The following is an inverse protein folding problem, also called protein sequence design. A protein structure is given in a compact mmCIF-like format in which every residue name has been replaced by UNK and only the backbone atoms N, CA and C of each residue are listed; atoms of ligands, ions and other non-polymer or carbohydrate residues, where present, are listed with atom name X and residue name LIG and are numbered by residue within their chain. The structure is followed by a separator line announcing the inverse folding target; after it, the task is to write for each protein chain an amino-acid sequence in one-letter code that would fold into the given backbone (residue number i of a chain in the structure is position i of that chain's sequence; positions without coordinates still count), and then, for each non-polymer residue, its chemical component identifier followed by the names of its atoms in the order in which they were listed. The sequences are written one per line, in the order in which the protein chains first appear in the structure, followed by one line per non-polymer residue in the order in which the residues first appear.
data_IF_552045736512
#
_entry.id   IF_552045736512
#
_cell.length_a   1.000
_cell.length_b   1.000
_cell.length_c   1.000
_cell.angle_alpha   90.00
_cell.angle_beta   90.00
_cell.angle_gamma   90.00
#
_symmetry.space_group_name_H-M   'P 1'
#
loop_
_entity.id
_entity.type
_entity.pdbx_description
1 polymer ?
#
# COMPACT_ATOMS: atom_id res chain seq x y z
N UNK A 1 -47.60 -31.24 10.01
CA UNK A 1 -46.63 -30.71 10.30
C UNK A 1 -45.31 -30.52 9.24
N UNK A 2 -45.87 -29.80 8.50
CA UNK A 2 -45.10 -29.53 6.96
C UNK A 2 -45.01 -28.25 6.36
N UNK A 3 -45.62 -27.67 7.19
CA UNK A 3 -45.61 -26.27 6.56
C UNK A 3 -45.67 -25.21 7.49
N UNK A 4 -44.60 -25.53 8.70
CA UNK A 4 -43.81 -24.74 9.28
C UNK A 4 -42.64 -24.32 9.05
N UNK A 5 -41.38 -25.11 8.56
CA UNK A 5 -40.35 -24.60 8.21
C UNK A 5 -39.75 -23.77 7.29
N UNK A 6 -40.95 -23.74 6.26
CA UNK A 6 -40.34 -22.02 5.80
C UNK A 6 -40.00 -20.77 6.23
N UNK A 7 -40.96 -20.55 7.36
CA UNK A 7 -41.24 -19.23 7.81
C UNK A 7 -39.80 -19.08 8.77
N UNK A 8 -39.70 -20.34 9.08
CA UNK A 8 -38.34 -20.22 10.26
C UNK A 8 -36.94 -20.28 9.48
N UNK A 9 -36.99 -20.76 8.16
CA UNK A 9 -35.63 -20.35 7.21
C UNK A 9 -35.51 -19.05 6.85
N UNK A 10 -36.20 -18.17 6.82
CA UNK A 10 -36.68 -16.89 6.07
C UNK A 10 -35.84 -15.90 7.23
N UNK A 11 -36.22 -16.34 8.38
CA UNK A 11 -36.01 -15.82 9.67
C UNK A 11 -34.03 -15.74 9.81
N UNK A 12 -33.93 -17.00 9.71
CA UNK A 12 -32.62 -17.36 9.77
C UNK A 12 -31.60 -16.40 9.36
N UNK A 13 -31.69 -16.24 7.61
CA UNK A 13 -30.90 -15.63 6.64
C UNK A 13 -31.17 -13.85 7.24
N UNK A 14 -32.12 -13.61 6.99
CA UNK A 14 -31.90 -12.24 7.43
C UNK A 14 -31.25 -11.97 8.85
N UNK A 15 -31.46 -12.51 10.26
CA UNK A 15 -30.14 -12.62 11.07
C UNK A 15 -28.77 -12.55 10.65
N UNK A 16 -28.20 -13.25 9.43
CA UNK A 16 -26.88 -12.70 8.73
C UNK A 16 -26.58 -11.93 8.10
N UNK A 17 -27.43 -10.95 8.14
CA UNK A 17 -27.32 -9.47 7.25
C UNK A 17 -26.56 -8.31 8.34
N UNK A 18 -25.07 -8.70 8.43
CA UNK A 18 -23.86 -7.60 9.29
C UNK A 18 -23.95 -6.79 8.29
N UNK A 19 -24.01 -5.81 8.58
CA UNK A 19 -24.08 -4.34 7.96
C UNK A 19 -22.45 -4.34 7.94
N UNK A 20 -21.91 -5.04 6.54
CA UNK A 20 -20.40 -4.42 6.01
C UNK A 20 -20.31 -2.80 6.37
N UNK A 21 -19.81 -1.68 7.26
CA UNK A 21 -19.31 -0.23 7.39
C UNK A 21 -18.37 -0.91 6.44
N UNK A 22 -18.44 -0.23 4.95
CA UNK A 22 -17.24 0.18 4.24
C UNK A 22 -16.91 1.57 4.32
N UNK A 23 -15.95 1.77 4.87
CA UNK A 23 -15.53 3.46 5.36
C UNK A 23 -14.42 3.60 3.89
N UNK A 24 -14.79 4.52 3.18
CA UNK A 24 -13.91 5.39 2.67
C UNK A 24 -13.97 6.74 2.94
N UNK A 25 -12.31 7.46 2.84
CA UNK A 25 -12.01 8.20 2.94
C UNK A 25 -10.83 9.17 1.82
N UNK A 26 -11.22 10.30 1.91
CA UNK A 26 -9.94 10.79 1.02
C UNK A 26 -8.94 11.20 2.04
N UNK A 27 -7.57 11.53 1.26
CA UNK A 27 -6.71 12.11 2.18
C UNK A 27 -6.19 13.09 1.37
N UNK A 28 -5.99 14.13 2.47
CA UNK A 28 -4.89 15.66 1.67
C UNK A 28 -3.78 15.72 1.66
N UNK A 29 -3.18 14.67 2.67
CA UNK A 29 -1.72 14.92 3.00
C UNK A 29 -1.43 13.29 3.38
N UNK A 30 -0.21 12.90 3.06
CA UNK A 30 0.19 11.25 2.96
C UNK A 30 0.01 10.39 4.48
N UNK A 31 -0.29 9.44 4.99
CA UNK A 31 -1.21 8.91 5.85
C UNK A 31 -1.16 7.41 5.54
N UNK A 32 -0.90 6.61 7.10
CA UNK A 32 -1.06 5.47 6.31
C UNK A 32 -1.43 4.90 8.03
N UNK A 33 -2.96 3.90 7.82
CA UNK A 33 -3.20 2.80 9.09
C UNK A 33 -2.03 2.55 9.25
N UNK A 34 -2.09 2.01 11.04
CA UNK A 34 -1.27 1.18 11.44
C UNK A 34 -1.86 0.25 12.54
N UNK A 35 -1.52 -1.20 12.80
CA UNK A 35 -2.06 -1.86 14.26
C UNK A 35 -1.81 -1.17 15.01
N UNK A 36 -2.10 -1.27 16.23
CA UNK A 36 -1.89 -0.45 18.06
C UNK A 36 -0.37 -0.89 18.15
N UNK A 37 0.17 -2.31 18.16
CA UNK A 37 1.31 -2.73 18.16
C UNK A 37 2.27 -2.58 17.13
N UNK A 38 1.69 -1.89 16.11
CA UNK A 38 3.44 -1.78 15.16
C UNK A 38 4.09 -0.76 15.72
N UNK A 39 5.46 -1.06 15.48
CA UNK A 39 6.66 -0.49 16.05
C UNK A 39 6.71 1.00 15.94
N UNK A 40 6.80 1.71 16.65
CA UNK A 40 6.75 3.83 16.59
C UNK A 40 8.26 3.56 15.79
N UNK A 41 9.44 3.03 16.42
CA UNK A 41 10.55 3.41 15.17
C UNK A 41 10.46 3.19 13.87
N UNK A 42 9.45 2.32 13.62
CA UNK A 42 9.43 1.88 11.75
C UNK A 42 8.35 2.99 11.33
N UNK A 43 7.36 3.13 12.22
CA UNK A 43 6.07 4.22 11.58
C UNK A 43 6.85 5.63 11.62
N UNK A 44 7.47 5.93 12.48
CA UNK A 44 8.31 7.70 11.96
C UNK A 44 8.91 7.46 10.73
N UNK A 45 10.08 6.43 10.84
CA UNK A 45 10.69 6.24 9.29
C UNK A 45 10.28 6.08 8.02
N UNK A 46 9.03 5.44 8.55
CA UNK A 46 8.03 5.04 7.41
C UNK A 46 7.37 6.60 6.76
N UNK A 47 6.39 6.95 7.85
CA UNK A 47 5.82 8.29 7.17
C UNK A 47 7.15 9.38 6.97
N UNK A 48 8.28 9.89 7.62
CA UNK A 48 9.03 10.87 7.01
C UNK A 48 9.35 10.35 5.64
N UNK A 49 9.69 8.93 5.17
CA UNK A 49 10.16 8.98 3.26
C UNK A 49 8.53 9.00 2.71
N UNK A 50 7.41 8.61 3.24
CA UNK A 50 6.15 9.46 2.43
C UNK A 50 5.88 10.62 2.45
N UNK A 51 6.46 11.63 3.59
CA UNK A 51 6.19 12.71 3.43
C UNK A 51 7.16 14.19 2.63
N UNK A 52 8.85 13.19 2.04
CA UNK A 52 9.50 13.84 1.48
C UNK A 52 8.87 14.80 0.74
N UNK A 53 9.98 15.99 0.84
CA UNK A 53 9.34 17.07 0.08
C UNK A 53 9.59 16.99 -1.35
N UNK A 54 10.90 16.56 -1.86
CA UNK A 54 11.30 15.90 -3.24
C UNK A 54 10.13 15.25 -3.79
N UNK A 55 9.18 14.70 -3.06
CA UNK A 55 7.98 14.11 -4.12
C UNK A 55 6.28 14.97 -3.62
N UNK A 56 6.52 15.21 -4.64
CA UNK A 56 4.70 15.69 -4.79
C UNK A 56 3.32 14.84 -4.35
N UNK A 57 2.94 15.10 -3.91
CA UNK A 57 1.99 14.10 -2.97
C UNK A 57 0.49 14.79 -4.03
N UNK A 58 -0.30 13.79 -4.49
CA UNK A 58 -0.93 14.63 -5.24
C UNK A 58 -2.09 13.43 -4.50
N UNK A 59 -2.51 13.78 -3.61
CA UNK A 59 -4.05 12.99 -2.85
C UNK A 59 -3.74 11.44 -2.59
N UNK A 60 -4.66 10.99 -1.87
CA UNK A 60 -4.59 9.60 -1.63
C UNK A 60 -6.01 9.24 -0.88
N UNK A 61 -6.15 8.23 -1.06
CA UNK A 61 -7.60 7.52 -0.05
C UNK A 61 -7.43 6.37 0.53
N UNK A 62 -8.47 6.26 1.44
CA UNK A 62 -8.65 4.47 2.03
C UNK A 62 -10.03 4.12 2.17
N UNK A 63 -10.19 2.74 2.32
CA UNK A 63 -10.84 1.89 2.42
C UNK A 63 -10.54 0.73 3.11
N UNK A 64 -11.70 1.00 3.99
CA UNK A 64 -10.87 0.63 5.73
C UNK A 64 -9.93 0.83 6.20
N UNK A 65 -8.77 -0.56 5.97
CA UNK A 65 -7.55 -0.65 6.24
C UNK A 65 -6.49 -0.39 5.50
N UNK A 66 -7.13 -0.14 4.39
CA UNK A 66 -6.34 -0.15 2.81
C UNK A 66 -6.23 1.24 2.58
N UNK A 67 -5.02 1.75 2.10
CA UNK A 67 -4.71 3.15 1.53
C UNK A 67 -3.90 3.13 0.07
N UNK A 68 -4.04 3.94 -0.33
CA UNK A 68 -3.42 4.14 -1.49
C UNK A 68 -3.29 5.21 -1.73
N UNK A 69 -1.72 5.79 -2.24
CA UNK A 69 -1.35 7.18 -1.80
C UNK A 69 -0.92 7.34 -3.44
N UNK A 70 -1.09 8.88 -4.13
CA UNK A 70 -0.75 9.10 -5.46
C UNK A 70 0.69 10.10 -5.12
N UNK A 71 1.54 10.17 -6.05
CA UNK A 71 2.32 10.86 -5.75
C UNK A 71 3.12 11.25 -7.81
N UNK A 72 3.52 12.64 -7.83
CA UNK A 72 4.42 12.97 -8.95
C UNK A 72 5.80 13.00 -8.54
N UNK A 73 6.41 13.23 -9.27
CA UNK A 73 8.04 13.62 -9.84
C UNK A 73 8.73 12.80 -11.07
N UNK A 74 9.81 13.03 -10.60
CA UNK A 74 10.98 12.56 -12.04
C UNK A 74 11.55 11.09 -11.37
N UNK A 75 12.02 10.13 -12.27
CA UNK A 75 12.96 8.97 -12.14
C UNK A 75 13.82 9.57 -10.77
N UNK A 76 14.10 10.23 -10.66
CA UNK A 76 15.67 10.92 -9.61
C UNK A 76 14.41 10.71 -8.23
N UNK A 77 13.62 11.47 -8.19
CA UNK A 77 12.85 11.65 -7.06
C UNK A 77 12.28 9.73 -6.59
N UNK A 78 11.91 9.25 -7.69
CA UNK A 78 11.19 8.14 -7.24
C UNK A 78 12.65 6.94 -7.16
N UNK A 79 13.89 7.29 -7.55
CA UNK A 79 15.14 6.06 -6.64
C UNK A 79 15.59 6.47 -5.40
N UNK A 80 15.34 8.02 -4.70
CA UNK A 80 15.30 8.39 -3.67
C UNK A 80 14.41 7.94 -2.83
N UNK A 81 12.72 8.09 -3.08
CA UNK A 81 12.19 7.43 -2.43
C UNK A 81 11.82 6.14 -2.34
N UNK A 82 12.51 4.90 -2.76
CA UNK A 82 12.31 3.25 -2.91
C UNK A 82 13.74 2.99 -1.94
N UNK A 83 14.67 4.10 -2.12
CA UNK A 83 16.10 3.79 -1.99
C UNK A 83 15.58 4.25 0.07
N UNK A 84 15.21 5.13 0.34
CA UNK A 84 14.38 5.52 1.50
C UNK A 84 13.83 4.57 2.35
N UNK A 85 12.76 3.85 1.26
CA UNK A 85 12.11 2.43 1.61
C UNK A 85 12.72 1.51 2.29
N UNK A 86 13.73 1.36 1.68
CA UNK A 86 14.50 0.08 1.72
C UNK A 86 15.72 0.61 3.09
N UNK A 87 15.92 1.29 3.44
CA UNK A 87 16.31 1.82 5.11
C UNK A 87 15.48 1.78 6.27
N UNK A 88 13.97 1.73 6.01
CA UNK A 88 13.36 1.31 6.77
C UNK A 88 13.32 -0.31 7.61
N UNK A 89 13.39 -0.37 8.73
CA UNK A 89 13.98 -1.71 9.10
C UNK A 89 12.65 -2.59 9.24
N UNK A 90 12.47 -3.82 9.14
CA UNK A 90 11.25 -4.54 8.94
C UNK A 90 10.10 -4.29 7.89
N UNK A 91 10.56 -3.28 7.10
CA UNK A 91 9.47 -3.27 6.36
C UNK A 91 9.69 -4.14 5.23
N UNK A 92 8.84 -4.95 4.51
CA UNK A 92 8.77 -5.50 3.13
C UNK A 92 8.33 -4.05 2.37
N UNK A 93 9.09 -4.25 0.93
CA UNK A 93 9.35 -3.29 0.02
C UNK A 93 8.98 -4.18 -1.70
N UNK A 94 7.96 -4.11 -2.22
CA UNK A 94 7.33 -4.64 -3.36
C UNK A 94 7.00 -3.79 -4.73
N UNK A 95 7.71 -3.63 -5.55
CA UNK A 95 7.47 -2.72 -6.53
C UNK A 95 6.89 -3.96 -7.97
N UNK A 96 5.65 -2.96 -8.40
CA UNK A 96 5.17 -3.30 -9.79
C UNK A 96 4.69 -2.07 -10.40
N UNK A 97 4.97 -2.56 -11.71
CA UNK A 97 4.51 -1.77 -13.18
C UNK A 97 3.19 -1.58 -13.65
N UNK A 98 2.47 -0.39 -13.94
CA UNK A 98 1.41 -0.51 -14.09
C UNK A 98 0.95 0.64 -15.15
N UNK A 99 -0.08 0.26 -15.81
CA UNK A 99 -0.45 1.33 -16.75
C UNK A 99 -1.68 1.52 -16.58
N UNK A 100 -1.51 2.64 -15.98
CA UNK A 100 -3.16 3.78 -15.49
C UNK A 100 -3.87 4.68 -16.76
N UNK A 101 -4.56 4.76 -16.68
CA UNK A 101 -5.70 5.16 -17.53
C UNK A 101 -4.78 6.59 -17.48
N UNK A 102 -4.97 6.87 -18.95
CA UNK A 102 -4.36 8.65 -19.17
C UNK A 102 -4.74 9.72 -18.35
N UNK A 103 -6.15 9.80 -17.88
CA UNK A 103 -7.06 10.76 -17.14
C UNK A 103 -6.36 10.72 -15.44
N UNK A 104 -5.59 9.64 -15.51
CA UNK A 104 -4.75 9.30 -13.83
C UNK A 104 -3.68 9.86 -13.83
N UNK A 105 -3.51 11.21 -13.12
CA UNK A 105 -2.36 12.06 -13.22
C UNK A 105 -1.39 11.69 -11.79
N UNK A 106 -0.77 10.95 -12.13
CA UNK A 106 0.23 10.07 -11.30
C UNK A 106 1.20 9.50 -11.54
N UNK A 107 2.49 9.89 -11.34
CA UNK A 107 3.93 8.86 -11.51
C UNK A 107 4.13 7.37 -11.11
N UNK A 108 3.94 7.67 -9.72
CA UNK A 108 4.15 6.40 -9.31
C UNK A 108 2.78 6.37 -7.78
N UNK A 109 2.12 5.49 -7.23
CA UNK A 109 1.24 4.92 -6.40
C UNK A 109 2.23 4.21 -4.97
N UNK A 110 1.59 4.15 -3.53
CA UNK A 110 1.70 3.26 -2.75
C UNK A 110 0.69 3.00 -1.73
N UNK A 111 0.61 1.56 -1.97
CA UNK A 111 -0.47 0.57 -1.60
C UNK A 111 -0.29 0.20 -0.50
N UNK A 112 -1.26 -0.16 0.77
CA UNK A 112 -0.68 -0.52 1.96
C UNK A 112 -2.20 -1.11 2.21
N UNK A 113 -1.78 -2.09 3.23
CA UNK A 113 -2.71 -2.74 3.78
C UNK A 113 -2.48 -3.25 5.92
N UNK A 114 -3.15 -2.12 6.28
CA UNK A 114 -2.62 -2.40 7.58
C UNK A 114 -3.23 -3.57 8.55
N UNK A 115 -4.16 -4.46 8.23
CA UNK A 115 -4.73 -5.34 8.54
C UNK A 115 -4.38 -6.65 7.56
N UNK A 116 -3.61 -6.70 6.86
CA UNK A 116 -2.90 -8.29 6.15
C UNK A 116 -1.69 -8.24 6.29
N UNK A 117 -0.93 -7.01 5.76
CA UNK A 117 0.34 -7.15 5.95
C UNK A 117 1.11 -5.53 5.72
N UNK A 118 1.01 -5.31 7.65
CA UNK A 118 1.30 -3.91 8.37
C UNK A 118 2.54 -3.45 7.91
N UNK A 119 3.71 -4.41 7.59
CA UNK A 119 4.81 -4.24 7.21
C UNK A 119 4.98 -4.32 5.66
N UNK A 120 4.24 -4.62 4.77
CA UNK A 120 3.92 -4.44 3.48
C UNK A 120 3.75 -3.22 2.58
N UNK A 121 4.65 -2.77 1.70
CA UNK A 121 4.55 -2.10 0.85
C UNK A 121 4.22 -2.64 -0.30
N UNK A 122 3.38 -1.66 -1.68
CA UNK A 122 3.72 -1.81 -2.80
C UNK A 122 3.60 -0.61 -3.50
N UNK A 123 5.02 -0.45 -4.15
CA UNK A 123 4.91 0.96 -5.01
C UNK A 123 4.97 0.31 -6.35
N UNK A 124 3.66 1.20 -7.01
CA UNK A 124 2.89 0.97 -8.47
C UNK A 124 3.58 2.27 -9.42
N UNK A 125 4.72 1.73 -9.87
CA UNK A 125 5.02 2.94 -11.26
C UNK A 125 4.60 2.71 -12.31
N UNK A 126 3.79 4.31 -12.79
CA UNK A 126 2.87 4.58 -13.64
C UNK A 126 3.72 4.30 -15.19
N UNK A 127 3.89 3.38 -15.65
CA UNK A 127 4.70 3.26 -17.69
C UNK A 127 3.77 4.40 -18.66
N UNK A 128 2.80 4.90 -17.92
CA UNK A 128 2.42 5.95 -18.70
C UNK A 128 2.78 7.55 -18.63
N UNK A 129 3.88 7.16 -17.33
CA UNK A 129 4.63 8.24 -16.82
C UNK A 129 5.23 9.14 -17.87
N UNK A 130 5.29 10.27 -18.08
CA UNK A 130 6.76 11.32 -19.44
C UNK A 130 7.99 11.29 -18.59
N UNK A 131 7.25 11.30 -17.03
CA UNK A 131 8.63 12.12 -16.09
C UNK A 131 9.76 11.03 -15.51
N UNK A 132 8.67 9.79 -15.68
CA UNK A 132 9.63 8.29 -15.20
C UNK A 132 9.88 7.64 -16.48
N UNK A 133 11.68 7.84 -16.10
CA UNK A 133 12.70 7.17 -17.63
C UNK A 133 12.98 5.91 -16.69
N UNK A 134 12.31 4.76 -17.01
CA UNK A 134 12.58 3.24 -16.93
C UNK A 134 14.22 2.89 -17.20
N UNK A 135 14.78 3.26 -17.56
CA UNK A 135 16.11 2.90 -17.56
C UNK A 135 17.26 4.03 -16.73
N UNK A 136 16.53 4.70 -16.42
CA UNK A 136 16.98 5.35 -15.22
C UNK A 136 16.60 5.27 -13.92
N UNK A 137 15.54 4.26 -13.90
CA UNK A 137 15.15 3.31 -12.62
C UNK A 137 15.74 2.58 -11.66
N UNK A 138 16.42 2.85 -10.53
CA UNK A 138 17.19 1.80 -9.77
C UNK A 138 16.04 1.47 -8.99
N UNK A 139 15.89 -0.06 -9.24
CA UNK A 139 14.85 -1.59 -8.39
C UNK A 139 16.19 -1.65 -7.34
N UNK A 140 15.71 -0.87 -5.81
CA UNK A 140 16.82 -1.19 -4.89
C UNK A 140 17.05 -2.70 -4.30
N UNK A 141 18.16 -3.39 -4.84
CA UNK A 141 18.80 -4.17 -4.00
C UNK A 141 17.69 -5.04 -2.79
N UNK A 142 17.21 -6.37 -2.59
CA UNK A 142 16.18 -7.11 -1.39
C UNK A 142 17.86 -7.86 -1.06
N UNK A 143 17.97 -7.86 0.54
CA UNK A 143 18.98 -8.56 1.33
C UNK A 143 17.89 -9.80 0.98
N UNK A 144 19.08 -11.12 0.07
CA UNK A 144 18.43 -12.13 -0.42
C UNK A 144 18.60 -13.33 1.04
N UNK A 145 18.08 -13.89 0.83
CA UNK A 145 17.56 -15.38 2.26
C UNK A 145 19.36 -15.23 2.43
N UNK A 146 19.87 -15.55 4.08
CA UNK A 146 20.96 -16.26 4.32
C UNK A 146 21.15 -17.70 3.53
N UNK A 147 22.54 -17.70 2.79
CA UNK A 147 23.01 -18.75 2.56
C UNK A 147 22.95 -19.68 3.41
N UNK A 148 22.42 -20.82 3.26
CA UNK A 148 22.45 -22.04 4.40
C UNK A 148 24.41 -22.02 4.88
N UNK A 149 24.58 -22.06 5.72
CA UNK A 149 26.13 -22.31 5.74
C UNK A 149 26.20 -24.13 5.23
N UNK A 150 27.08 -24.86 4.34
CA UNK A 150 26.83 -25.99 3.93
C UNK A 150 27.07 -26.73 5.35
N UNK A 151 25.78 -27.92 5.40
CA UNK A 151 25.97 -28.57 7.13
C UNK A 151 27.03 -29.55 6.71
N UNK A 152 28.21 -29.16 7.85
CA UNK A 152 29.59 -29.78 7.50
C UNK A 152 28.88 -31.07 8.65
#
# INVERSE_FOLDING_TARGET
MKHLLAPLFCALLLATAAESFALIFELDRPGLAFPKDFPTATRTNLMAVLQRTDCTFLGGNGFNSDTHLKYGGDTQALNRFLDALTKCPGLTLSIRFYRYDETEKLDWAVDHSAWREPNSLCVRVNLNSKRIKLDDLAVPGTKGPRLAEDAK
#
